data_IF_757078154117
#
_entry.id   IF_757078154117
#
_cell.length_a   1.000
_cell.length_b   1.000
_cell.length_c   1.000
_cell.angle_alpha   90.00
_cell.angle_beta   90.00
_cell.angle_gamma   90.00
#
_symmetry.space_group_name_H-M   'P 1'
#
loop_
_entity.id
_entity.type
_entity.pdbx_description
1 polymer ?
#
# COMPACT_ATOMS: atom_id res chain seq x y z
N UNK A 1 0.91 23.60 17.59
CA UNK A 1 2.00 22.64 17.24
C UNK A 1 0.62 21.21 16.34
N UNK A 2 0.49 21.51 15.44
CA UNK A 2 -0.48 20.34 14.58
C UNK A 2 0.47 19.12 14.01
N UNK A 3 0.81 17.99 15.17
CA UNK A 3 1.36 16.94 14.97
C UNK A 3 -0.14 15.88 14.62
N UNK A 4 -0.78 16.24 13.43
CA UNK A 4 -1.40 15.52 12.75
C UNK A 4 -0.13 14.27 12.14
N UNK A 5 -0.01 13.47 13.18
CA UNK A 5 0.08 12.21 13.15
C UNK A 5 -0.91 11.09 12.72
N UNK A 6 -1.76 11.24 11.30
CA UNK A 6 -2.45 10.46 11.58
C UNK A 6 -2.04 9.14 11.37
N UNK A 7 -2.50 7.96 12.17
CA UNK A 7 -1.61 7.01 12.53
C UNK A 7 -2.41 5.97 10.80
N UNK A 8 -1.24 5.66 9.57
CA UNK A 8 -1.43 5.48 8.66
C UNK A 8 -2.98 4.79 8.48
N UNK A 9 -3.75 4.78 7.25
CA UNK A 9 -4.81 4.06 7.80
C UNK A 9 -4.70 2.82 7.43
N UNK A 10 -5.62 2.07 7.73
CA UNK A 10 -5.54 0.68 7.19
C UNK A 10 -5.62 0.30 6.00
N UNK A 11 -4.90 -0.33 5.14
CA UNK A 11 -5.38 -0.33 3.84
C UNK A 11 -6.78 -0.71 3.48
N UNK A 12 -7.58 0.54 2.41
CA UNK A 12 -9.26 0.21 2.44
C UNK A 12 -9.36 -1.13 1.54
N UNK A 13 -10.20 -2.12 1.74
CA UNK A 13 -10.55 -3.53 1.28
C UNK A 13 -10.16 -3.43 0.16
N UNK A 14 -10.95 -1.93 -0.87
CA UNK A 14 -10.91 -1.88 -2.16
C UNK A 14 -9.46 -1.74 -2.67
N UNK A 15 -8.25 -0.79 -1.82
CA UNK A 15 -6.59 -1.28 -2.81
C UNK A 15 -6.21 -2.81 -2.43
N UNK A 16 -7.02 -3.32 -1.55
CA UNK A 16 -6.31 -4.61 -1.20
C UNK A 16 -7.05 -5.66 -2.23
N UNK A 17 -8.09 -5.55 -2.82
CA UNK A 17 -8.48 -6.29 -3.97
C UNK A 17 -7.79 -5.87 -5.29
N UNK A 18 -7.38 -3.99 -5.44
CA UNK A 18 -6.72 -3.67 -6.53
C UNK A 18 -5.36 -4.55 -6.23
N UNK A 19 -4.64 -4.37 -5.32
CA UNK A 19 -3.27 -5.34 -5.43
C UNK A 19 -3.76 -6.91 -5.61
N UNK A 20 -4.22 -7.42 -5.08
CA UNK A 20 -4.45 -8.99 -5.01
C UNK A 20 -5.29 -9.02 -6.85
N UNK A 21 -6.04 -7.97 -7.35
CA UNK A 21 -6.64 -8.57 -8.97
C UNK A 21 -5.49 -7.70 -10.19
N UNK A 22 -5.22 -6.95 -9.53
CA UNK A 22 -4.41 -5.72 -10.86
C UNK A 22 -2.34 -5.88 -10.86
N UNK A 23 -2.33 -6.35 -9.75
CA UNK A 23 -0.82 -6.80 -9.36
C UNK A 23 -0.30 -8.77 -8.95
N UNK A 24 -1.73 -8.79 -9.07
CA UNK A 24 -1.40 -10.48 -8.71
C UNK A 24 -1.19 -11.11 -7.69
N UNK A 25 -1.05 -10.02 -7.02
CA UNK A 25 -0.16 -10.10 -5.22
C UNK A 25 -0.68 -11.36 -4.40
N UNK A 26 -0.24 -12.26 -3.70
CA UNK A 26 -0.05 -13.42 -3.52
C UNK A 26 -0.58 -12.79 -1.90
N UNK A 27 -1.60 -13.29 -0.82
CA UNK A 27 -1.91 -13.08 0.46
C UNK A 27 -0.58 -12.75 1.08
N UNK A 28 0.13 -13.78 1.38
CA UNK A 28 1.86 -13.49 1.88
C UNK A 28 2.05 -12.40 2.24
N UNK A 29 2.10 -11.64 0.72
CA UNK A 29 3.04 -10.53 -0.04
C UNK A 29 2.26 -9.63 0.85
N UNK A 30 0.82 -9.41 0.92
CA UNK A 30 -0.11 -8.45 1.16
C UNK A 30 -0.10 -8.24 2.62
N UNK A 31 0.15 -9.57 3.35
CA UNK A 31 0.40 -9.58 4.87
C UNK A 31 1.75 -9.00 5.47
N UNK A 32 2.72 -9.20 4.54
CA UNK A 32 4.23 -8.54 4.83
C UNK A 32 3.94 -7.18 4.66
N UNK A 33 3.41 -6.49 3.44
CA UNK A 33 3.21 -5.11 3.46
C UNK A 33 2.41 -4.69 4.29
N UNK A 34 1.15 -4.75 5.00
CA UNK A 34 0.48 -4.89 5.96
C UNK A 34 1.09 -4.78 6.94
N UNK A 35 1.42 -5.43 7.69
CA UNK A 35 2.83 -5.75 8.78
C UNK A 35 3.68 -4.67 8.75
N UNK A 36 4.04 -4.67 7.80
CA UNK A 36 5.78 -3.83 7.39
C UNK A 36 5.24 -2.13 7.53
N UNK A 37 3.79 -1.67 6.96
CA UNK A 37 3.38 -0.59 6.61
C UNK A 37 3.04 -0.06 8.32
N UNK A 38 2.60 -0.88 9.04
CA UNK A 38 1.97 -0.84 10.21
C UNK A 38 3.20 -0.20 11.29
N UNK A 39 4.99 -1.11 11.26
CA UNK A 39 5.60 -1.26 11.45
C UNK A 39 6.62 0.36 11.42
N UNK A 40 6.90 0.76 10.21
CA UNK A 40 7.22 1.59 9.94
C UNK A 40 6.34 2.91 9.53
N UNK A 41 5.71 3.18 9.78
CA UNK A 41 4.23 4.24 9.37
C UNK A 41 4.53 4.49 7.97
N UNK A 42 4.71 3.81 7.30
CA UNK A 42 4.88 4.26 5.90
C UNK A 42 3.83 3.16 4.91
N UNK A 43 3.46 4.12 3.80
CA UNK A 43 2.43 3.83 2.93
C UNK A 43 2.39 2.24 2.54
N UNK A 44 1.34 1.43 2.81
CA UNK A 44 1.40 0.29 1.85
C UNK A 44 2.28 -0.09 0.69
N UNK A 45 1.72 0.60 -0.26
CA UNK A 45 2.27 0.73 -2.04
C UNK A 45 4.12 1.18 -1.66
N UNK A 46 4.23 1.61 -0.95
CA UNK A 46 5.63 2.25 -0.69
C UNK A 46 6.75 1.05 -0.07
N UNK A 47 5.82 0.23 0.94
CA UNK A 47 6.27 -0.86 1.46
C UNK A 47 6.84 -2.10 0.63
N UNK A 48 5.63 -2.26 -0.15
CA UNK A 48 5.56 -3.62 -1.31
C UNK A 48 6.68 -3.08 -2.36
N UNK A 49 7.09 -1.37 -2.40
CA UNK A 49 7.96 -1.38 -3.74
C UNK A 49 9.10 -1.29 -3.45
N UNK A 50 9.17 -1.46 -1.69
CA UNK A 50 10.79 -0.87 -1.33
C UNK A 50 11.11 -2.65 -0.87
N UNK A 51 10.28 -3.50 -0.32
CA UNK A 51 10.47 -5.18 -0.68
C UNK A 51 10.50 -6.00 -1.94
N UNK A 52 10.41 -4.96 -3.50
CA UNK A 52 10.78 -5.49 -4.58
C UNK A 52 9.76 -6.00 -4.93
N UNK A 53 8.21 -6.26 -4.14
CA UNK A 53 7.21 -7.06 -4.53
C UNK A 53 6.16 -6.33 -5.85
N UNK A 54 6.66 -5.62 -6.26
CA UNK A 54 6.08 -4.41 -7.50
C UNK A 54 7.01 -3.23 -7.58
N UNK A 55 7.23 -3.70 -8.90
CA UNK A 55 7.80 -2.45 -9.78
C UNK A 55 7.36 -0.73 -9.55
N UNK A 56 8.18 0.07 -9.99
CA UNK A 56 8.15 1.27 -10.15
C UNK A 56 6.83 1.71 -10.59
N UNK A 57 6.33 1.37 -11.41
CA UNK A 57 5.26 1.69 -12.70
C UNK A 57 3.82 0.99 -11.94
N UNK A 58 3.75 -0.16 -10.82
CA UNK A 58 2.89 -0.72 -10.46
C UNK A 58 2.35 0.31 -9.11
N UNK A 59 3.58 0.93 -8.28
CA UNK A 59 3.74 1.54 -7.62
C UNK A 59 3.00 2.98 -8.05
N UNK A 60 3.31 3.70 -9.01
CA UNK A 60 2.67 4.75 -9.76
C UNK A 60 1.17 4.72 -10.01
N UNK A 61 1.14 3.43 -10.36
CA UNK A 61 -0.54 3.07 -10.85
C UNK A 61 -1.67 2.97 -9.90
N UNK A 62 -0.67 2.19 -8.50
CA UNK A 62 -1.47 2.46 -7.39
C UNK A 62 -1.67 3.70 -6.42
N UNK A 63 -0.83 4.55 -7.03
CA UNK A 63 -0.79 5.90 -6.16
C UNK A 63 -1.61 6.72 -7.14
N UNK A 64 -1.88 6.57 -8.14
CA UNK A 64 -2.75 7.23 -9.31
C UNK A 64 -4.46 6.97 -8.62
N UNK A 65 -4.29 4.99 -8.71
CA UNK A 65 -5.44 4.62 -8.27
C UNK A 65 -6.34 5.23 -7.20
N UNK A 66 -5.16 5.47 -6.04
CA UNK A 66 -5.83 5.98 -4.75
C UNK A 66 -5.92 7.69 -4.08
N UNK A 67 -5.41 8.27 -5.68
CA UNK A 67 -5.33 9.49 -5.61
C UNK A 67 -6.78 10.12 -6.56
N UNK A 68 -7.05 9.08 -7.46
CA UNK A 68 -8.33 9.18 -8.04
C UNK A 68 -9.85 8.72 -7.41
N UNK A 69 -9.90 7.94 -6.08
CA UNK A 69 -10.78 7.52 -4.96
C UNK A 69 -10.69 8.85 -3.85
N UNK A 70 -10.51 9.87 -4.21
CA UNK A 70 -10.21 10.81 -2.77
C UNK A 70 -11.53 12.19 -3.47
#
# INVERSE_FOLDING_TARGET
MVICTTPQPVPSAALLRFLRHRLALSESALALGIRQSQLEQAPLPVVLWRYGLISLEQLDAVLAWQDSDG
#
